data_IF_687241549276
#
_entry.id   IF_687241549276
#
_cell.length_a   1.000
_cell.length_b   1.000
_cell.length_c   1.000
_cell.angle_alpha   90.00
_cell.angle_beta   90.00
_cell.angle_gamma   90.00
#
_symmetry.space_group_name_H-M   'P 1'
#
loop_
_entity.id
_entity.type
_entity.pdbx_description
1 polymer ?
#
# COMPACT_ATOMS: atom_id res chain seq x y z
N UNK A 1 -14.22 -35.00 49.38
CA UNK A 1 -13.29 -35.15 47.93
C UNK A 1 -13.20 -33.57 47.87
N UNK A 2 -11.41 -33.70 47.61
CA UNK A 2 -11.04 -32.35 47.13
C UNK A 2 -11.38 -31.43 46.37
N UNK A 3 -11.39 -30.40 47.11
CA UNK A 3 -11.89 -28.97 45.71
C UNK A 3 -11.04 -29.06 44.78
N UNK A 4 -9.60 -29.20 44.56
CA UNK A 4 -9.01 -29.06 43.75
C UNK A 4 -9.01 -30.18 42.81
N UNK A 5 -9.50 -31.38 42.73
CA UNK A 5 -10.26 -32.38 41.93
C UNK A 5 -11.42 -31.55 41.00
N UNK A 6 -12.04 -31.09 41.44
CA UNK A 6 -13.63 -30.07 41.06
C UNK A 6 -13.14 -29.27 40.41
N UNK A 7 -12.27 -28.37 40.69
CA UNK A 7 -11.50 -27.26 40.02
C UNK A 7 -11.31 -27.68 38.57
N UNK A 8 -9.93 -28.80 38.54
CA UNK A 8 -9.79 -29.78 37.58
C UNK A 8 -10.61 -30.36 36.52
N UNK A 9 -11.65 -30.96 37.19
CA UNK A 9 -12.84 -30.99 36.18
C UNK A 9 -13.37 -29.93 35.82
N UNK A 10 -13.88 -28.86 36.22
CA UNK A 10 -14.28 -27.83 35.90
C UNK A 10 -13.58 -27.25 34.63
N UNK A 11 -12.41 -26.81 34.81
CA UNK A 11 -11.26 -26.71 34.04
C UNK A 11 -11.54 -27.11 32.54
N UNK A 12 -11.42 -28.63 32.38
CA UNK A 12 -11.25 -29.46 31.57
C UNK A 12 -12.73 -28.85 30.94
N UNK A 13 -13.90 -29.45 31.68
CA UNK A 13 -15.32 -29.33 30.95
C UNK A 13 -15.36 -27.85 30.04
N UNK A 14 -15.01 -26.70 30.71
CA UNK A 14 -15.18 -25.35 30.31
C UNK A 14 -14.60 -25.48 29.05
N UNK A 15 -12.95 -25.84 28.98
CA UNK A 15 -12.21 -25.84 27.68
C UNK A 15 -12.74 -26.94 26.60
N UNK A 16 -13.28 -28.03 26.99
CA UNK A 16 -13.61 -28.56 25.96
C UNK A 16 -15.44 -27.89 25.25
N UNK A 17 -15.76 -27.39 25.66
CA UNK A 17 -17.01 -26.71 25.51
C UNK A 17 -16.37 -25.41 24.37
N UNK A 18 -15.19 -25.25 24.39
CA UNK A 18 -15.00 -23.64 23.43
C UNK A 18 -14.86 -24.70 22.08
N UNK A 19 -15.73 -24.21 20.87
CA UNK A 19 -15.50 -24.39 19.88
C UNK A 19 -15.41 -23.21 19.07
N UNK A 20 -14.66 -23.37 18.55
CA UNK A 20 -13.38 -22.03 17.45
C UNK A 20 -14.55 -22.29 16.51
N UNK A 21 -15.03 -21.13 16.25
CA UNK A 21 -15.13 -20.98 14.75
C UNK A 21 -14.26 -20.76 14.01
N UNK A 22 -13.81 -22.11 13.12
CA UNK A 22 -12.66 -21.69 12.13
C UNK A 22 -12.87 -20.78 11.08
N UNK A 23 -14.10 -20.44 10.73
CA UNK A 23 -14.22 -19.37 9.73
C UNK A 23 -14.26 -18.35 10.41
N UNK A 24 -14.96 -17.91 11.24
CA UNK A 24 -14.40 -16.62 11.49
C UNK A 24 -13.04 -16.11 12.29
N UNK A 25 -12.63 -17.11 12.82
CA UNK A 25 -11.05 -17.03 12.94
C UNK A 25 -10.26 -16.47 11.29
N UNK A 26 -10.73 -17.01 10.50
CA UNK A 26 -9.88 -17.00 8.96
C UNK A 26 -9.97 -15.89 8.63
N UNK A 27 -11.59 -15.46 8.40
CA UNK A 27 -12.53 -13.90 7.81
C UNK A 27 -11.40 -12.84 8.66
N UNK A 28 -11.55 -12.95 10.17
CA UNK A 28 -11.58 -11.79 10.90
C UNK A 28 -9.63 -12.27 10.92
N UNK A 29 -8.91 -13.31 10.97
CA UNK A 29 -7.17 -13.14 10.44
C UNK A 29 -6.97 -12.36 8.90
N UNK A 30 -8.04 -12.70 7.75
CA UNK A 30 -7.51 -12.23 6.84
C UNK A 30 -7.97 -10.54 7.26
N UNK A 31 -8.98 -10.02 7.69
CA UNK A 31 -9.43 -8.26 7.70
C UNK A 31 -8.75 -8.11 8.27
N UNK A 32 -7.73 -8.85 9.58
CA UNK A 32 -6.44 -8.06 10.07
C UNK A 32 -5.88 -8.00 9.13
N UNK A 33 -5.51 -9.01 8.56
CA UNK A 33 -4.27 -9.25 7.62
C UNK A 33 -4.62 -8.05 6.65
N UNK A 34 -5.61 -8.04 6.26
CA UNK A 34 -5.69 -6.77 4.95
C UNK A 34 -5.46 -5.23 5.56
N UNK A 35 -6.16 -5.29 6.99
CA UNK A 35 -5.70 -3.46 7.72
C UNK A 35 -4.59 -3.84 8.04
N UNK A 36 -3.55 -4.71 8.30
CA UNK A 36 -2.04 -4.66 8.60
C UNK A 36 -1.23 -4.31 7.51
N UNK A 37 -1.86 -4.69 6.21
CA UNK A 37 -1.27 -4.50 4.92
C UNK A 37 -1.87 -3.32 4.76
N UNK A 38 -2.82 -2.65 4.72
CA UNK A 38 -3.57 -1.09 4.70
C UNK A 38 -2.68 -0.13 5.89
N UNK A 39 -2.50 -0.61 6.48
CA UNK A 39 -1.95 0.26 7.49
C UNK A 39 -0.02 0.21 7.10
N UNK A 40 0.26 -0.80 6.63
CA UNK A 40 1.15 -0.37 5.85
C UNK A 40 1.62 0.37 4.64
N UNK A 41 0.69 0.06 3.77
CA UNK A 41 0.39 1.02 2.21
C UNK A 41 0.18 1.77 2.88
N UNK A 42 -0.89 2.66 3.46
CA UNK A 42 -0.65 3.76 4.33
C UNK A 42 0.05 4.63 5.00
N UNK A 43 1.54 3.92 5.37
CA UNK A 43 2.40 4.32 5.55
C UNK A 43 3.16 4.11 4.66
N UNK A 44 3.17 3.38 2.92
CA UNK A 44 3.63 2.98 2.15
C UNK A 44 3.46 4.10 0.68
N UNK A 45 2.33 4.98 0.81
CA UNK A 45 2.12 6.12 -0.18
C UNK A 45 3.54 6.85 -0.33
N UNK A 46 4.73 6.27 0.25
CA UNK A 46 5.90 6.86 0.01
C UNK A 46 6.74 5.39 0.13
N UNK A 47 7.00 4.63 -0.99
CA UNK A 47 8.11 3.34 -0.94
C UNK A 47 7.39 2.67 -0.43
N UNK A 48 7.41 1.13 -1.88
CA UNK A 48 7.85 -0.24 -1.56
C UNK A 48 8.12 -0.95 -3.33
N UNK A 49 8.98 -1.14 -3.35
CA UNK A 49 9.53 -2.18 -3.96
C UNK A 49 10.14 -2.84 -2.53
N UNK A 50 9.35 -4.17 -2.67
CA UNK A 50 9.85 -5.56 -1.28
C UNK A 50 10.99 -6.19 -2.41
N UNK A 51 12.15 -5.68 -2.05
CA UNK A 51 13.36 -6.64 -2.65
C UNK A 51 13.79 -7.01 -1.37
N UNK A 52 13.77 -8.16 -1.16
CA UNK A 52 14.06 -9.01 -0.15
C UNK A 52 15.60 -9.73 -0.16
N UNK A 53 16.33 -9.09 -0.04
CA UNK A 53 17.60 -9.41 0.06
C UNK A 53 18.19 -10.83 0.81
N UNK A 54 18.42 -11.61 0.22
CA UNK A 54 18.94 -13.17 0.96
C UNK A 54 20.43 -12.53 1.33
N UNK A 55 21.03 -12.15 2.52
CA UNK A 55 22.23 -11.74 2.60
C UNK A 55 22.84 -12.96 2.95
N UNK A 56 23.63 -13.43 1.76
CA UNK A 56 25.14 -14.31 1.82
C UNK A 56 26.10 -13.78 1.95
N UNK A 57 26.39 -13.43 3.26
CA UNK A 57 28.17 -12.94 3.49
C UNK A 57 29.12 -13.45 3.86
N UNK A 58 29.53 -13.77 2.56
CA UNK A 58 30.76 -14.43 2.60
C UNK A 58 31.97 -13.45 2.09
N UNK A 59 33.37 -13.52 3.29
CA UNK A 59 34.99 -13.11 2.28
C UNK A 59 34.87 -11.49 3.15
N UNK A 60 36.14 -11.86 4.68
CA UNK A 60 37.23 -11.58 4.70
C UNK A 60 37.82 -10.11 4.73
N UNK A 61 37.88 -9.05 5.36
CA UNK A 61 39.28 -8.45 6.12
C UNK A 61 40.28 -8.78 7.02
N UNK A 62 41.45 -8.57 6.72
CA UNK A 62 42.70 -9.89 7.37
C UNK A 62 43.31 -7.92 8.40
N UNK A 63 43.76 -8.47 9.74
CA UNK A 63 44.38 -7.40 10.26
C UNK A 63 44.39 -7.43 11.83
N UNK A 64 45.34 -8.66 11.67
CA UNK A 64 45.84 -9.05 13.35
C UNK A 64 46.26 -8.41 14.47
N UNK A 65 45.76 -8.75 16.20
CA UNK A 65 47.16 -8.46 16.49
C UNK A 65 46.50 -9.43 17.86
N UNK A 66 47.38 -9.96 18.17
CA UNK A 66 47.83 -10.77 19.33
C UNK A 66 47.15 -12.08 20.31
N UNK A 67 48.13 -13.12 19.89
CA UNK A 67 48.48 -14.03 20.48
C UNK A 67 47.62 -14.77 21.72
N UNK A 68 47.64 -15.90 21.68
CA UNK A 68 47.79 -16.51 23.16
C UNK A 68 46.92 -18.02 23.09
N UNK A 69 47.17 -19.00 22.81
CA UNK A 69 47.29 -20.78 22.96
C UNK A 69 45.62 -21.24 23.50
N UNK A 70 45.69 -22.74 23.22
CA UNK A 70 45.05 -23.45 23.45
C UNK A 70 43.52 -24.30 23.57
N UNK A 71 43.62 -25.39 22.88
CA UNK A 71 42.67 -26.10 23.48
C UNK A 71 41.69 -26.61 21.78
N UNK A 72 41.69 -27.78 21.36
CA UNK A 72 41.19 -28.90 20.12
C UNK A 72 39.61 -28.63 21.19
N UNK A 73 38.56 -28.68 20.67
CA UNK A 73 37.45 -29.54 20.56
C UNK A 73 36.42 -28.97 19.67
N UNK A 74 35.79 -30.03 19.11
CA UNK A 74 35.10 -29.99 17.88
C UNK A 74 33.64 -29.27 18.16
N UNK A 75 33.48 -28.65 16.77
CA UNK A 75 31.55 -28.51 16.68
C UNK A 75 31.76 -28.70 15.60
N UNK A 76 31.21 -30.01 14.68
CA UNK A 76 30.87 -29.98 13.49
C UNK A 76 29.33 -29.59 13.34
N UNK A 77 29.54 -28.31 12.89
CA UNK A 77 28.60 -27.74 12.18
C UNK A 77 27.35 -28.27 11.17
N UNK A 78 26.70 -29.04 11.34
CA UNK A 78 25.46 -29.84 10.56
C UNK A 78 25.51 -28.85 9.25
N UNK A 79 25.46 -29.43 7.69
CA UNK A 79 25.00 -29.20 7.28
C UNK A 79 23.54 -28.70 6.76
N UNK A 80 23.37 -27.75 6.10
CA UNK A 80 22.21 -27.12 5.69
C UNK A 80 21.49 -27.87 4.85
N UNK A 81 20.15 -28.28 4.95
CA UNK A 81 19.46 -29.43 4.50
C UNK A 81 18.92 -28.69 2.61
N UNK A 82 19.32 -29.78 1.60
CA UNK A 82 19.31 -29.46 0.54
C UNK A 82 17.56 -29.62 0.33
N UNK A 83 16.59 -28.77 -0.84
CA UNK A 83 15.40 -28.94 -1.20
C UNK A 83 15.52 -29.93 -2.69
N UNK A 84 15.65 -31.30 -1.86
CA UNK A 84 15.59 -32.57 -3.43
C UNK A 84 14.24 -31.74 -4.51
N UNK A 85 14.62 -31.78 -5.24
CA UNK A 85 13.50 -32.66 -6.29
C UNK A 85 12.79 -33.31 -5.82
N UNK A 86 11.34 -33.45 -5.68
CA UNK A 86 10.32 -34.74 -5.87
C UNK A 86 9.47 -35.07 -6.67
N UNK A 87 9.39 -36.15 -7.82
CA UNK A 87 8.38 -35.88 -8.35
C UNK A 87 7.21 -36.50 -8.50
N UNK A 88 6.28 -36.31 -9.28
CA UNK A 88 5.16 -36.69 -9.15
C UNK A 88 4.70 -37.94 -8.64
N UNK A 89 3.55 -38.02 -8.14
CA UNK A 89 2.69 -39.53 -8.52
C UNK A 89 1.34 -38.81 -8.32
N UNK A 90 0.78 -39.32 -8.86
CA UNK A 90 -1.17 -39.64 -8.94
C UNK A 90 -1.63 -40.10 -8.18
N UNK A 91 -3.17 -39.05 -7.71
CA UNK A 91 -3.76 -39.71 -6.55
C UNK A 91 -5.32 -39.32 -6.87
N UNK A 92 -5.97 -39.05 -7.60
CA UNK A 92 -7.32 -38.77 -8.07
C UNK A 92 -8.21 -38.92 -6.91
N UNK A 93 -8.57 -38.11 -6.48
CA UNK A 93 -10.21 -37.69 -5.73
C UNK A 93 -10.56 -36.44 -5.30
N UNK A 94 -11.23 -35.31 -5.73
CA UNK A 94 -12.79 -34.79 -5.25
C UNK A 94 -12.59 -34.23 -4.10
N UNK A 95 -13.02 -32.41 -4.35
CA UNK A 95 -13.51 -31.88 -3.54
C UNK A 95 -13.10 -30.61 -3.46
N UNK A 96 -14.00 -30.03 -4.37
CA UNK A 96 -13.60 -28.45 -4.87
C UNK A 96 -13.79 -27.37 -3.35
N UNK A 97 -12.11 -27.05 -3.52
CA UNK A 97 -12.37 -25.96 -2.20
C UNK A 97 -11.93 -24.42 -3.21
N UNK A 98 -12.85 -23.79 -2.90
CA UNK A 98 -12.09 -22.59 -3.41
C UNK A 98 -11.41 -22.05 -3.03
N UNK A 99 -10.12 -22.25 -4.22
CA UNK A 99 -8.69 -21.49 -3.58
C UNK A 99 -8.39 -19.50 -4.07
N UNK A 100 -8.05 -19.16 -3.13
CA UNK A 100 -7.73 -17.97 -3.56
C UNK A 100 -7.24 -17.50 -5.02
N UNK A 101 -7.24 -16.64 -5.67
CA UNK A 101 -6.81 -16.80 -6.65
C UNK A 101 -5.29 -17.11 -6.51
N UNK A 102 -4.69 -17.79 -7.12
CA UNK A 102 -3.09 -17.75 -7.39
C UNK A 102 -2.59 -16.42 -8.20
N UNK A 103 -1.82 -16.17 -7.67
CA UNK A 103 -0.56 -14.76 -8.45
C UNK A 103 -0.60 -15.48 -9.73
N UNK A 104 -1.81 -14.74 -11.16
CA UNK A 104 -1.45 -14.61 -12.19
C UNK A 104 0.17 -14.34 -12.82
N UNK A 105 0.37 -15.26 -12.37
CA UNK A 105 2.12 -14.73 -13.09
C UNK A 105 2.18 -15.28 -14.55
N UNK A 106 3.16 -14.55 -15.60
CA UNK A 106 3.28 -14.64 -16.91
C UNK A 106 3.89 -16.64 -17.31
N UNK A 107 4.24 -16.49 -18.74
CA UNK A 107 4.82 -18.28 -19.23
C UNK A 107 6.02 -18.19 -18.71
N UNK A 108 6.72 -16.84 -18.23
CA UNK A 108 8.52 -16.95 -17.60
C UNK A 108 9.24 -16.77 -19.38
N UNK A 109 8.67 -15.93 -20.46
CA UNK A 109 8.92 -16.03 -21.76
C UNK A 109 10.22 -14.98 -21.68
N UNK A 110 10.16 -14.31 -20.51
CA UNK A 110 11.39 -13.11 -20.01
C UNK A 110 11.54 -13.66 -18.61
N UNK A 111 12.77 -13.98 -18.49
CA UNK A 111 13.75 -14.49 -17.33
C UNK A 111 14.35 -13.38 -16.58
N UNK A 112 14.46 -13.00 -15.29
CA UNK A 112 15.55 -12.49 -14.50
C UNK A 112 16.91 -12.17 -15.61
N UNK A 113 17.83 -12.53 -16.38
CA UNK A 113 18.74 -12.14 -17.14
C UNK A 113 18.19 -11.51 -18.12
N UNK A 114 17.52 -11.89 -18.81
CA UNK A 114 16.41 -10.59 -19.77
C UNK A 114 16.20 -9.71 -19.23
N UNK A 115 15.71 -9.59 -18.33
CA UNK A 115 15.04 -8.32 -17.33
C UNK A 115 16.61 -7.45 -17.01
N UNK A 116 17.77 -7.81 -16.67
CA UNK A 116 19.26 -7.53 -16.61
C UNK A 116 19.56 -6.58 -17.55
N UNK A 117 19.16 -7.48 -18.70
CA UNK A 117 19.81 -7.15 -20.35
C UNK A 117 18.95 -5.37 -20.49
N UNK A 118 17.80 -6.36 -20.26
CA UNK A 118 17.33 -4.85 -20.52
C UNK A 118 16.94 -3.49 -19.77
N UNK A 119 17.40 -3.65 -18.40
CA UNK A 119 17.55 -2.20 -17.95
C UNK A 119 18.86 -1.68 -18.25
N UNK A 120 19.96 -2.37 -18.81
CA UNK A 120 21.34 -1.94 -19.28
C UNK A 120 20.91 -1.53 -20.57
N UNK A 121 20.10 -1.94 -21.45
CA UNK A 121 20.17 -1.35 -22.59
C UNK A 121 19.01 -0.49 -22.86
N UNK A 122 18.38 -0.15 -21.34
CA UNK A 122 17.23 1.11 -21.22
C UNK A 122 18.18 2.23 -21.13
N UNK A 123 19.01 2.04 -19.77
CA UNK A 123 20.11 3.14 -19.35
C UNK A 123 21.31 3.56 -20.32
N UNK A 124 21.72 2.58 -21.35
CA UNK A 124 22.35 2.72 -22.34
C UNK A 124 22.77 4.15 -22.71
N UNK A 125 21.73 4.92 -23.11
CA UNK A 125 22.03 6.26 -23.54
C UNK A 125 22.13 7.42 -22.90
N UNK A 126 22.20 7.27 -21.28
CA UNK A 126 22.36 8.00 -20.34
C UNK A 126 23.80 8.13 -20.23
N UNK A 127 24.42 7.52 -20.57
CA UNK A 127 26.28 7.69 -20.70
C UNK A 127 26.72 7.36 -19.15
N UNK A 128 25.96 6.59 -18.44
CA UNK A 128 26.44 5.78 -17.14
C UNK A 128 26.82 4.46 -17.14
N UNK A 129 27.35 3.54 -16.00
CA UNK A 129 27.65 1.93 -16.02
C UNK A 129 26.41 1.88 -14.81
N UNK A 130 26.01 1.03 -15.29
CA UNK A 130 24.82 0.14 -14.94
C UNK A 130 25.21 -1.10 -14.08
N UNK A 131 25.21 -1.54 -12.98
CA UNK A 131 25.41 -2.72 -12.12
C UNK A 131 24.07 -3.67 -11.68
N UNK A 132 23.79 -4.35 -12.82
CA UNK A 132 22.23 -5.17 -12.18
C UNK A 132 22.67 -5.66 -10.99
N UNK A 133 22.27 -5.86 -9.61
CA UNK A 133 22.04 -7.01 -8.52
C UNK A 133 21.20 -7.45 -8.18
N UNK A 134 20.01 -7.51 -8.79
CA UNK A 134 18.58 -8.30 -8.42
C UNK A 134 17.78 -8.26 -9.92
N UNK A 135 17.30 -9.23 -10.26
CA UNK A 135 16.27 -9.22 -11.21
C UNK A 135 15.01 -10.30 -10.90
N UNK A 136 13.92 -10.62 -11.53
CA UNK A 136 12.90 -11.43 -11.50
C UNK A 136 12.20 -11.64 -12.87
N UNK A 137 12.17 -12.73 -13.48
CA UNK A 137 11.38 -12.57 -14.71
C UNK A 137 9.99 -12.31 -14.53
N UNK A 138 8.81 -13.07 -15.51
CA UNK A 138 7.97 -12.63 -15.94
C UNK A 138 6.75 -14.04 -14.82
N UNK A 139 7.92 -15.04 -14.95
CA UNK A 139 7.04 -16.42 -14.44
C UNK A 139 7.05 -16.28 -12.49
N UNK A 140 7.82 -14.72 -12.08
CA UNK A 140 8.02 -14.87 -10.52
C UNK A 140 6.64 -14.37 -9.76
N UNK A 141 6.48 -14.54 -9.41
CA UNK A 141 5.23 -14.08 -8.35
C UNK A 141 5.15 -13.18 -7.09
N UNK A 142 6.18 -12.75 -7.10
CA UNK A 142 6.32 -11.02 -6.54
C UNK A 142 6.71 -10.15 -7.81
N UNK A 143 6.04 -10.23 -9.30
CA UNK A 143 5.82 -9.79 -10.20
C UNK A 143 7.72 -9.55 -10.97
N UNK A 144 7.46 -9.18 -12.18
CA UNK A 144 8.70 -8.98 -12.94
C UNK A 144 9.38 -7.63 -12.31
N UNK A 145 10.33 -7.54 -12.27
CA UNK A 145 11.62 -6.52 -11.42
C UNK A 145 12.59 -6.64 -11.82
N UNK A 146 13.58 -5.94 -11.82
CA UNK A 146 14.95 -5.52 -11.83
C UNK A 146 15.30 -4.36 -11.29
N UNK A 147 16.83 -4.31 -10.66
CA UNK A 147 17.18 -3.52 -10.29
C UNK A 147 18.89 -3.32 -9.74
N UNK A 148 19.27 -2.12 -10.39
CA UNK A 148 21.25 -2.31 -9.89
C UNK A 148 21.33 -0.88 -9.30
N UNK A 149 22.80 -0.85 -9.33
CA UNK A 149 23.47 0.14 -9.35
C UNK A 149 24.04 0.97 -10.50
N UNK A 150 23.85 2.27 -10.54
CA UNK A 150 23.91 2.97 -11.86
C UNK A 150 25.03 4.28 -11.10
N UNK A 151 26.23 4.28 -12.30
CA UNK A 151 27.23 5.16 -11.67
C UNK A 151 27.54 6.08 -13.29
N UNK A 152 27.26 7.32 -12.80
CA UNK A 152 27.70 8.48 -14.60
C UNK A 152 28.36 9.02 -13.54
N UNK A 153 29.86 8.42 -12.70
CA UNK A 153 31.02 9.25 -12.35
C UNK A 153 30.28 10.44 -11.16
N UNK A 154 29.23 10.65 -11.21
CA UNK A 154 29.25 11.70 -9.78
C UNK A 154 28.48 11.41 -8.25
N UNK A 155 28.46 10.20 -8.32
CA UNK A 155 28.00 8.92 -7.32
C UNK A 155 27.22 7.78 -7.51
N UNK A 156 26.99 7.18 -7.29
CA UNK A 156 26.35 5.91 -6.60
C UNK A 156 24.76 5.92 -6.57
N UNK A 157 23.85 5.52 -7.53
CA UNK A 157 22.53 5.44 -7.46
C UNK A 157 21.99 3.98 -7.56
N UNK A 158 20.90 3.62 -6.44
CA UNK A 158 20.10 2.66 -6.95
C UNK A 158 19.07 3.09 -8.63
N UNK A 159 19.33 1.63 -8.89
CA UNK A 159 17.87 2.42 -9.83
C UNK A 159 17.04 0.84 -9.90
N UNK A 160 15.08 0.62 -9.90
CA UNK A 160 14.47 -0.21 -10.14
C UNK A 160 13.89 0.08 -11.01
N UNK A 161 13.50 -0.91 -11.87
CA UNK A 161 12.06 -0.97 -12.63
C UNK A 161 11.17 -2.19 -11.88
N UNK A 162 9.85 -2.08 -12.17
CA UNK A 162 9.07 -3.20 -11.73
C UNK A 162 7.75 -3.53 -13.50
N UNK A 163 7.60 -4.48 -13.47
CA UNK A 163 6.44 -4.61 -14.70
C UNK A 163 5.42 -5.12 -14.34
N UNK A 164 3.89 -4.65 -14.39
CA UNK A 164 2.89 -5.13 -14.12
C UNK A 164 1.78 -4.84 -15.03
N UNK A 165 0.83 -5.50 -14.53
CA UNK A 165 -1.18 -4.99 -15.61
C UNK A 165 -1.57 -4.49 -14.70
N UNK A 166 -3.17 -3.52 -14.63
CA UNK A 166 -3.68 -3.13 -14.33
C UNK A 166 -5.04 -2.81 -15.20
N UNK A 167 -6.14 -2.46 -14.28
CA UNK A 167 -7.05 -1.59 -15.17
C UNK A 167 -6.82 -0.62 -15.17
N UNK A 168 -6.45 -0.16 -16.58
CA UNK A 168 -6.24 1.59 -17.25
C UNK A 168 -7.26 2.38 -16.75
N UNK A 169 -8.29 2.10 -16.60
CA UNK A 169 -9.61 2.74 -16.16
C UNK A 169 -9.58 2.67 -14.48
N UNK A 170 -9.05 1.63 -14.14
CA UNK A 170 -9.29 1.44 -12.50
C UNK A 170 -8.61 2.51 -11.70
N UNK A 171 -9.32 2.48 -10.40
CA UNK A 171 -8.78 3.59 -9.85
C UNK A 171 -6.74 3.27 -9.00
N UNK A 172 -6.78 2.43 -9.21
CA UNK A 172 -5.20 1.76 -8.91
C UNK A 172 -4.30 2.59 -10.21
N UNK A 173 -4.70 2.68 -11.28
CA UNK A 173 -4.25 3.27 -12.44
C UNK A 173 -4.12 4.89 -12.54
N UNK A 174 -5.38 5.33 -11.87
CA UNK A 174 -5.50 6.79 -11.53
C UNK A 174 -4.77 7.22 -10.47
N UNK A 175 -4.42 6.33 -9.73
CA UNK A 175 -3.41 6.76 -8.28
C UNK A 175 -2.39 6.82 -8.36
N UNK A 176 -1.87 5.71 -9.20
CA UNK A 176 -0.67 5.75 -9.73
C UNK A 176 0.09 6.79 -10.45
N UNK A 177 -0.90 7.27 -11.42
CA UNK A 177 -0.84 8.38 -12.33
C UNK A 177 -1.22 9.76 -12.18
N UNK A 178 -1.84 10.03 -10.83
CA UNK A 178 -2.16 11.54 -10.36
C UNK A 178 -1.00 11.85 -9.37
N UNK A 179 -0.50 13.46 -9.24
CA UNK A 179 0.19 13.90 -8.42
C UNK A 179 -0.77 14.00 -7.18
N UNK A 180 0.03 13.61 -6.43
CA UNK A 180 -0.82 13.65 -4.80
C UNK A 180 -0.86 14.99 -4.52
N UNK A 181 -1.53 15.50 -3.16
CA UNK A 181 -1.04 17.23 -2.81
C UNK A 181 0.17 16.98 -2.40
N UNK A 182 1.04 17.86 -3.12
CA UNK A 182 2.05 18.67 -2.32
C UNK A 182 2.33 18.85 -0.42
N UNK A 183 1.16 19.56 -0.38
CA UNK A 183 1.24 19.66 0.70
C UNK A 183 1.44 18.30 2.31
N UNK A 184 0.46 17.52 1.59
CA UNK A 184 0.51 16.41 2.11
C UNK A 184 1.74 15.10 2.04
N UNK A 185 2.66 15.16 1.05
CA UNK A 185 3.86 14.56 0.57
C UNK A 185 4.45 15.07 0.56
N UNK A 186 5.04 16.31 0.50
CA UNK A 186 6.20 16.95 0.55
C UNK A 186 7.24 16.72 -0.52
N UNK A 187 7.18 16.78 -2.06
CA UNK A 187 7.89 16.19 -2.88
C UNK A 187 8.16 17.88 -3.55
N UNK A 188 9.30 17.67 -4.04
CA UNK A 188 9.66 18.61 -4.61
C UNK A 188 9.26 19.11 -6.43
N UNK A 189 8.99 18.36 -6.73
CA UNK A 189 8.30 18.35 -8.76
C UNK A 189 7.15 16.78 -8.63
N UNK A 190 6.40 17.10 -9.05
CA UNK A 190 5.56 15.77 -9.53
C UNK A 190 4.44 16.74 -10.39
N UNK A 191 5.07 15.94 -12.08
CA UNK A 191 4.39 15.87 -13.31
C UNK A 191 3.46 14.78 -13.62
N UNK A 192 2.21 15.10 -14.13
CA UNK A 192 1.28 14.10 -15.14
C UNK A 192 1.19 14.99 -16.58
N UNK A 193 1.12 13.51 -17.53
CA UNK A 193 1.52 13.67 -18.83
C UNK A 193 0.40 12.66 -19.54
N UNK A 194 -0.42 13.34 -20.24
CA UNK A 194 -0.83 12.08 -21.40
C UNK A 194 -0.02 11.74 -23.07
N UNK A 195 0.17 11.02 -22.97
CA UNK A 195 1.06 10.47 -24.36
C UNK A 195 0.12 10.41 -25.19
N UNK A 196 0.76 10.83 -26.52
CA UNK A 196 0.44 10.74 -27.69
C UNK A 196 -0.81 9.34 -28.29
N UNK A 197 -0.23 8.33 -27.28
CA UNK A 197 -0.46 7.02 -27.61
C UNK A 197 -2.13 6.51 -26.47
N UNK A 198 -2.13 7.69 -25.83
CA UNK A 198 -3.15 7.73 -24.72
C UNK A 198 -2.73 7.02 -23.55
N UNK A 199 -1.57 6.32 -23.46
CA UNK A 199 -0.56 6.84 -21.86
C UNK A 199 -0.74 7.35 -21.37
N UNK A 200 -0.75 7.19 -19.51
CA UNK A 200 -0.86 8.09 -18.55
C UNK A 200 0.92 8.01 -18.12
N UNK A 201 1.30 8.85 -18.00
CA UNK A 201 2.63 9.44 -17.55
C UNK A 201 2.48 10.12 -15.94
N UNK A 202 3.60 9.66 -14.95
CA UNK A 202 3.75 10.82 -14.15
C UNK A 202 5.44 10.52 -13.62
N UNK A 203 5.95 11.63 -13.64
CA UNK A 203 7.50 11.91 -12.90
C UNK A 203 7.60 13.05 -11.83
N UNK A 204 7.50 11.65 -10.56
CA UNK A 204 7.89 12.44 -9.44
C UNK A 204 9.10 12.72 -9.02
N UNK A 205 9.67 13.82 -8.06
CA UNK A 205 10.21 13.90 -8.02
C UNK A 205 10.44 14.26 -5.82
N UNK A 206 10.89 13.46 -5.30
CA UNK A 206 10.76 13.79 -3.52
C UNK A 206 11.71 12.81 -2.43
N UNK A 207 11.14 12.29 -1.65
CA UNK A 207 12.20 12.03 -0.83
C UNK A 207 11.35 10.48 -0.51
N UNK A 208 12.54 9.39 0.02
CA UNK A 208 12.09 7.88 0.17
C UNK A 208 11.33 8.21 1.70
N UNK A 209 11.48 8.93 2.50
CA UNK A 209 10.27 8.96 3.52
C UNK A 209 9.43 10.79 3.76
N UNK A 210 8.58 10.30 3.76
CA UNK A 210 7.49 11.66 3.90
C UNK A 210 7.64 12.73 4.97
N UNK A 211 7.95 12.12 5.86
CA UNK A 211 8.82 13.06 7.08
C UNK A 211 10.26 13.16 7.17
N UNK A 212 10.80 12.79 5.97
CA UNK A 212 12.47 13.35 5.67
C UNK A 212 13.23 13.06 7.11
N UNK A 213 12.82 12.10 7.72
CA UNK A 213 13.91 11.33 8.88
C UNK A 213 15.38 10.65 8.46
N UNK A 214 15.45 10.95 6.99
CA UNK A 214 16.52 10.80 6.15
C UNK A 214 16.30 11.77 4.92
N UNK A 215 17.89 12.15 4.77
CA UNK A 215 18.17 12.94 3.11
C UNK A 215 17.96 11.74 1.66
N UNK A 216 17.56 10.84 1.94
CA UNK A 216 17.68 9.81 1.19
C UNK A 216 16.72 9.99 0.10
N UNK A 217 16.71 11.37 -1.36
CA UNK A 217 15.99 11.02 -2.13
C UNK A 217 15.35 10.18 -3.01
N UNK A 218 14.25 9.93 -3.31
CA UNK A 218 13.87 8.98 -4.46
C UNK A 218 12.77 9.62 -5.66
N UNK A 219 13.48 9.90 -6.52
CA UNK A 219 12.78 9.96 -7.80
C UNK A 219 12.05 8.92 -8.74
N UNK A 220 10.81 9.28 -9.14
CA UNK A 220 10.20 7.80 -10.11
C UNK A 220 9.26 8.36 -11.00
N UNK A 221 9.56 7.39 -12.09
CA UNK A 221 8.23 7.44 -12.93
C UNK A 221 7.28 6.66 -13.17
N UNK A 222 6.48 6.94 -13.66
CA UNK A 222 5.10 5.17 -13.46
C UNK A 222 4.38 5.57 -15.09
N UNK A 223 4.49 4.90 -16.02
CA UNK A 223 3.34 4.82 -17.04
C UNK A 223 2.54 3.85 -17.12
N UNK A 224 1.33 4.17 -16.84
CA UNK A 224 0.09 3.36 -17.46
C UNK A 224 -0.47 3.36 -18.92
N UNK A 225 -0.36 2.45 -19.74
CA UNK A 225 -0.99 2.45 -21.41
C UNK A 225 -2.46 1.94 -21.39
N UNK A 226 -3.33 2.10 -22.49
CA UNK A 226 -4.54 1.70 -22.64
C UNK A 226 -4.34 0.65 -22.52
N UNK A 227 -3.78 -0.42 -22.81
CA UNK A 227 -3.77 -1.86 -23.06
C UNK A 227 -3.75 -2.75 -21.38
N UNK A 228 -3.35 -1.46 -20.55
CA UNK A 228 -3.17 -2.17 -18.93
C UNK A 228 -1.84 -2.54 -18.56
N UNK A 229 -0.89 -1.95 -19.68
CA UNK A 229 0.96 -2.13 -18.88
C UNK A 229 1.19 -0.93 -17.95
N UNK A 230 1.45 -1.31 -16.62
CA UNK A 230 2.26 -0.56 -16.27
C UNK A 230 3.73 -0.98 -15.97
N UNK A 231 4.11 0.25 -15.93
CA UNK A 231 6.18 0.23 -15.67
C UNK A 231 6.18 1.37 -14.80
N UNK A 232 6.86 0.71 -13.92
CA UNK A 232 7.62 1.76 -12.53
C UNK A 232 9.02 2.09 -12.49
N UNK A 233 9.33 2.88 -12.32
CA UNK A 233 10.74 2.97 -12.69
C UNK A 233 11.38 3.92 -11.23
N UNK A 234 12.19 3.72 -10.40
CA UNK A 234 12.66 4.84 -9.28
C UNK A 234 14.04 4.53 -9.13
N UNK A 235 14.73 5.77 -8.70
CA UNK A 235 15.87 6.06 -8.86
C UNK A 235 16.46 6.45 -6.83
N UNK A 236 17.43 6.53 -6.68
CA UNK A 236 17.68 6.98 -5.31
C UNK A 236 19.05 7.93 -5.45
N UNK A 237 19.08 8.77 -4.21
CA UNK A 237 20.46 9.31 -4.56
C UNK A 237 21.56 8.31 -3.82
N UNK A 238 21.22 7.66 -3.05
CA UNK A 238 22.06 6.42 -2.50
C UNK A 238 22.20 5.13 -3.33
N UNK A 239 23.83 4.11 -3.08
CA UNK A 239 23.82 3.23 -3.86
C UNK A 239 22.31 2.25 -3.30
N UNK A 240 21.57 1.95 -2.44
CA UNK A 240 20.34 1.25 -2.04
C UNK A 240 19.26 2.36 -1.75
N UNK A 241 17.89 1.86 -1.57
CA UNK A 241 17.06 2.57 -0.81
C UNK A 241 17.26 2.71 0.51
N UNK A 242 17.64 1.44 1.31
CA UNK A 242 17.58 1.57 3.12
C UNK A 242 19.17 0.75 3.07
N UNK A 243 19.37 1.54 4.10
CA UNK A 243 20.80 1.43 5.51
C UNK A 243 22.24 1.87 4.44
N UNK A 244 22.05 2.60 3.77
CA UNK A 244 23.25 3.63 2.43
C UNK A 244 23.43 4.64 3.10
N UNK A 245 23.94 4.87 3.31
CA UNK A 245 24.60 6.76 2.86
C UNK A 245 24.37 6.98 1.58
N UNK A 246 23.49 8.52 1.29
CA UNK A 246 23.70 9.48 -0.08
C UNK A 246 25.36 9.90 -0.68
N UNK A 247 25.16 9.70 -1.71
CA UNK A 247 26.67 9.61 -2.74
C UNK A 247 26.44 10.97 -3.37
N UNK A 248 25.37 11.39 -3.19
CA UNK A 248 25.19 12.69 -4.82
C UNK A 248 23.87 13.59 -4.01
N UNK A 249 23.18 14.86 -4.32
CA UNK A 249 22.26 15.91 -3.75
C UNK A 249 21.32 14.84 -4.45
N UNK A 250 21.31 14.40 -5.76
CA UNK A 250 20.07 14.48 -6.59
C UNK A 250 20.35 12.67 -7.15
N UNK A 251 19.15 12.28 -7.58
CA UNK A 251 19.03 10.88 -8.35
C UNK A 251 19.58 11.46 -9.70
N UNK A 252 20.57 10.40 -10.51
CA UNK A 252 20.90 10.50 -11.44
C UNK A 252 20.30 11.06 -12.63
N UNK A 253 19.32 10.37 -12.89
CA UNK A 253 18.10 10.63 -14.27
C UNK A 253 17.76 12.04 -14.21
N UNK A 254 17.44 12.88 -14.97
CA UNK A 254 16.33 13.64 -15.07
C UNK A 254 14.74 13.70 -15.63
N UNK A 255 13.60 14.58 -15.52
CA UNK A 255 12.85 13.84 -16.11
C UNK A 255 12.52 13.23 -17.53
N UNK A 256 13.39 13.58 -18.17
CA UNK A 256 13.24 13.05 -19.51
C UNK A 256 13.90 12.01 -19.89
N UNK A 257 14.73 11.65 -19.23
CA UNK A 257 15.47 10.26 -19.05
C UNK A 257 14.77 9.03 -18.37
N UNK A 258 13.97 9.77 -17.54
CA UNK A 258 13.17 8.59 -16.54
C UNK A 258 11.94 8.39 -17.34
N UNK A 259 11.11 9.12 -17.95
CA UNK A 259 10.35 8.92 -19.10
C UNK A 259 11.34 7.99 -20.06
N UNK A 260 11.80 8.33 -21.03
CA UNK A 260 12.50 7.72 -22.06
C UNK A 260 12.91 5.97 -20.99
N UNK A 261 13.31 5.83 -20.20
CA UNK A 261 13.55 4.73 -19.29
C UNK A 261 11.71 4.18 -19.27
N UNK A 262 11.11 4.35 -18.68
CA UNK A 262 9.43 3.54 -18.87
C UNK A 262 8.52 3.42 -20.10
N UNK A 263 8.82 4.26 -20.95
CA UNK A 263 8.77 4.16 -22.38
C UNK A 263 9.26 3.28 -23.51
N UNK A 264 10.25 3.12 -22.49
CA UNK A 264 11.28 1.98 -23.72
C UNK A 264 10.69 1.06 -24.28
N UNK A 265 10.99 0.70 -25.56
CA UNK A 265 10.22 -0.25 -26.11
C UNK A 265 10.98 -2.31 -25.58
N UNK A 266 12.22 -2.02 -24.97
CA UNK A 266 12.93 -3.04 -24.47
C UNK A 266 11.91 -3.99 -23.31
N UNK A 267 10.91 -3.22 -22.81
CA UNK A 267 9.87 -3.99 -21.61
C UNK A 267 8.66 -4.44 -22.04
N UNK A 268 8.44 -4.38 -23.66
CA UNK A 268 7.30 -4.97 -24.40
C UNK A 268 7.22 -6.30 -24.35
N UNK A 269 8.66 -7.12 -24.68
CA UNK A 269 8.03 -8.45 -24.12
C UNK A 269 8.07 -9.21 -22.61
N UNK A 270 8.23 -8.56 -22.21
CA UNK A 270 8.08 -9.06 -20.92
C UNK A 270 6.33 -8.20 -20.52
N UNK A 271 6.59 -7.38 -20.36
CA UNK A 271 4.41 -6.88 -20.24
C UNK A 271 3.61 -7.57 -21.11
N UNK A 272 3.86 -8.22 -22.38
CA UNK A 272 3.05 -8.79 -23.23
C UNK A 272 2.85 -10.57 -22.49
N UNK A 273 4.09 -11.16 -21.91
CA UNK A 273 4.03 -11.88 -21.23
C UNK A 273 3.27 -12.16 -20.08
N UNK A 274 2.75 -11.05 -19.63
CA UNK A 274 2.16 -10.68 -18.32
C UNK A 274 0.61 -10.89 -18.68
N UNK A 275 0.20 -12.34 -18.13
CA UNK A 275 -1.38 -11.42 -18.48
C UNK A 275 -2.14 -10.69 -18.02
N UNK A 276 -3.06 -10.37 -18.65
CA UNK A 276 -4.19 -8.99 -18.54
C UNK A 276 -4.66 -8.80 -16.93
N UNK A 277 -4.69 -7.75 -16.40
CA UNK A 277 -5.67 -7.83 -15.53
C UNK A 277 -6.52 -7.65 -15.74
N UNK A 278 -7.39 -7.81 -14.65
CA UNK A 278 -9.29 -8.13 -14.30
C UNK A 278 -9.76 -6.80 -14.62
N UNK A 279 -10.18 -6.46 -15.19
CA UNK A 279 -11.46 -5.39 -14.92
C UNK A 279 -11.02 -4.84 -13.18
N UNK A 280 -11.28 -4.24 -12.56
CA UNK A 280 -11.30 -3.50 -11.07
C UNK A 280 -13.28 -3.53 -11.31
N UNK A 281 -13.84 -4.53 -10.36
CA UNK A 281 -15.01 -3.78 -9.87
C UNK A 281 -15.61 -2.97 -9.57
N UNK A 282 -16.13 -1.90 -10.26
CA UNK A 282 -16.03 -0.74 -9.65
C UNK A 282 -15.93 0.39 -11.21
N UNK A 283 -15.35 -0.03 -11.92
CA UNK A 283 -14.82 0.88 -13.09
C UNK A 283 -16.30 1.52 -13.74
N UNK A 284 -17.51 0.71 -13.80
CA UNK A 284 -18.15 1.34 -14.42
C UNK A 284 -18.52 2.42 -13.66
N UNK A 285 -18.70 3.77 -14.63
CA UNK A 285 -19.14 4.57 -14.00
C UNK A 285 -20.28 4.98 -13.45
N UNK A 286 -19.90 4.63 -11.85
CA UNK A 286 -21.31 4.45 -10.80
C UNK A 286 -21.53 5.77 -11.26
N UNK A 287 -23.30 5.52 -11.90
CA UNK A 287 -23.61 6.55 -12.27
C UNK A 287 -24.31 7.53 -11.43
N UNK A 288 -25.63 7.86 -11.73
CA UNK A 288 -26.46 9.21 -10.76
C UNK A 288 -27.14 8.15 -9.95
N UNK A 289 -27.28 6.47 -10.15
CA UNK A 289 -28.17 6.15 -9.37
C UNK A 289 -27.59 4.38 -8.07
N UNK A 290 -25.96 4.63 -8.59
CA UNK A 290 -25.50 3.13 -7.86
C UNK A 290 -25.43 3.56 -6.37
N UNK A 291 -26.27 2.42 -5.32
CA UNK A 291 -25.90 2.81 -4.08
C UNK A 291 -24.87 2.50 -2.95
N UNK A 292 -24.58 3.62 -2.31
CA UNK A 292 -23.26 3.77 -1.73
C UNK A 292 -22.14 2.68 -1.27
N UNK A 293 -23.39 1.64 -0.87
CA UNK A 293 -22.51 0.29 -0.27
C UNK A 293 -21.31 -0.30 -1.55
N UNK A 294 -22.23 -0.17 -2.66
CA UNK A 294 -21.37 -0.32 -4.16
C UNK A 294 -20.31 0.77 -4.91
N UNK A 295 -20.02 1.44 -3.78
CA UNK A 295 -19.06 2.81 -4.29
C UNK A 295 -17.62 2.50 -3.68
N UNK A 296 -16.58 2.86 -3.92
CA UNK A 296 -15.23 2.88 -3.40
C UNK A 296 -15.54 4.00 -1.97
N UNK A 297 -15.20 4.00 -1.02
CA UNK A 297 -15.62 5.11 0.25
C UNK A 297 -15.03 6.17 -0.49
N UNK A 298 -13.77 6.12 -1.24
CA UNK A 298 -13.59 7.97 -2.18
C UNK A 298 -14.57 8.23 -2.66
N UNK A 299 -15.07 7.96 -3.35
CA UNK A 299 -16.08 7.97 -4.56
C UNK A 299 -17.59 8.06 -3.25
N UNK A 300 -17.78 7.93 -2.50
CA UNK A 300 -19.02 7.98 -1.58
C UNK A 300 -18.21 9.04 -0.86
N UNK A 301 -17.33 9.21 -0.25
CA UNK A 301 -17.30 10.71 0.67
C UNK A 301 -17.03 11.86 -0.46
N UNK A 302 -16.92 11.75 -1.90
CA UNK A 302 -16.84 12.98 -2.73
C UNK A 302 -18.60 13.32 -2.87
N UNK A 303 -19.24 12.42 -3.42
CA UNK A 303 -20.75 12.02 -3.48
C UNK A 303 -21.07 13.06 -2.18
N UNK A 304 -21.43 12.87 -0.64
CA UNK A 304 -21.49 12.96 -0.18
C UNK A 304 -21.61 14.49 0.06
N UNK A 305 -19.59 14.78 0.17
CA UNK A 305 -19.43 15.96 0.67
C UNK A 305 -19.75 17.00 -0.48
N UNK A 306 -20.29 16.42 -1.54
CA UNK A 306 -20.62 17.22 -2.52
C UNK A 306 -21.75 19.12 -2.62
N UNK A 307 -22.97 18.54 -1.81
CA UNK A 307 -23.72 19.14 -1.43
C UNK A 307 -23.13 20.51 -0.28
N UNK A 308 -22.45 20.43 0.07
CA UNK A 308 -21.83 21.18 1.19
C UNK A 308 -21.00 22.43 0.42
N UNK A 309 -20.71 22.03 -0.92
CA UNK A 309 -20.09 23.36 -1.73
C UNK A 309 -18.77 23.32 -1.25
N UNK A 310 -17.86 22.99 -1.09
CA UNK A 310 -16.61 22.99 -0.56
C UNK A 310 -15.78 22.61 -1.24
N UNK A 311 -14.81 23.30 -1.94
CA UNK A 311 -13.33 22.95 -3.13
C UNK A 311 -13.09 21.33 -2.53
N UNK A 312 -12.99 20.22 -3.61
CA UNK A 312 -11.68 19.42 -2.65
C UNK A 312 -10.70 19.63 -3.83
N UNK A 313 -9.34 20.34 -2.38
CA UNK A 313 -8.20 20.22 -3.28
C UNK A 313 -7.53 18.71 -3.77
N UNK A 314 -7.82 18.02 -2.83
CA UNK A 314 -7.25 16.32 -3.25
C UNK A 314 -8.03 15.05 -2.65
N UNK A 315 -8.07 14.50 -3.23
CA UNK A 315 -8.90 12.70 -3.24
C UNK A 315 -7.75 11.71 -2.73
N UNK A 316 -8.29 10.74 -2.35
CA UNK A 316 -7.33 9.14 -2.73
C UNK A 316 -8.55 8.11 -1.66
N UNK A 317 -8.38 7.08 -1.71
CA UNK A 317 -8.56 6.20 -0.98
C UNK A 317 -8.77 4.63 -1.43
N UNK A 318 -8.53 3.66 -0.66
CA UNK A 318 -8.94 2.21 -1.18
C UNK A 318 -9.98 1.69 -0.45
N UNK A 319 -10.62 0.77 -1.17
CA UNK A 319 -11.82 -0.09 -0.89
C UNK A 319 -13.01 0.80 0.02
N UNK A 320 -12.59 -0.16 1.15
CA UNK A 320 -13.39 0.84 2.61
C UNK A 320 -13.12 1.76 3.15
N UNK A 321 -11.36 2.63 2.51
CA UNK A 321 -11.23 3.80 3.60
C UNK A 321 -11.00 5.19 2.13
N UNK A 322 -11.01 6.17 2.39
CA UNK A 322 -11.73 7.41 1.81
C UNK A 322 -11.17 8.49 2.27
N UNK A 323 -10.80 9.81 1.37
CA UNK A 323 -10.07 10.81 2.24
C UNK A 323 -10.36 11.96 0.88
N UNK A 324 -10.80 12.93 1.68
CA UNK A 324 -10.66 14.38 0.75
C UNK A 324 -10.11 15.12 1.36
N UNK A 325 -9.35 16.24 0.71
CA UNK A 325 -8.68 17.78 1.10
C UNK A 325 -9.38 18.83 1.19
N UNK A 326 -10.48 19.30 1.63
CA UNK A 326 -11.08 20.44 1.26
C UNK A 326 -10.34 21.56 2.01
N UNK A 327 -10.55 22.48 1.05
CA UNK A 327 -9.71 23.90 0.66
C UNK A 327 -10.98 25.38 0.33
N UNK A 328 -11.26 25.89 1.09
CA UNK A 328 -12.28 27.23 0.97
C UNK A 328 -11.34 28.35 0.69
N UNK A 329 -9.70 28.13 0.62
CA UNK A 329 -9.18 29.40 0.85
C UNK A 329 -9.17 29.83 1.93
N UNK A 330 -9.48 29.53 2.96
CA UNK A 330 -8.97 29.48 4.39
C UNK A 330 -7.88 28.63 5.36
N UNK A 331 -7.20 27.87 4.20
CA UNK A 331 -6.56 26.83 4.71
C UNK A 331 -6.84 25.24 4.50
N UNK A 332 -6.40 24.63 4.20
CA UNK A 332 -6.56 23.01 3.91
C UNK A 332 -7.51 21.90 5.35
N UNK A 333 -8.11 20.88 4.94
CA UNK A 333 -8.64 20.72 5.95
C UNK A 333 -9.41 19.01 5.59
N UNK A 334 -8.27 17.81 6.25
CA UNK A 334 -8.93 16.65 5.39
C UNK A 334 -9.88 15.91 6.09
N UNK A 335 -10.77 15.45 5.71
CA UNK A 335 -11.43 14.61 5.47
C UNK A 335 -11.15 12.97 5.27
N UNK A 336 -11.41 12.37 6.24
CA UNK A 336 -11.45 11.00 6.46
C UNK A 336 -12.90 10.00 6.69
N UNK A 337 -13.07 8.94 5.52
CA UNK A 337 -14.26 8.08 5.84
C UNK A 337 -13.32 6.66 5.76
N UNK A 338 -14.20 5.83 6.81
CA UNK A 338 -13.86 4.37 6.98
C UNK A 338 -14.90 3.35 7.21
N UNK A 339 -15.08 2.47 6.31
CA UNK A 339 -16.52 1.72 6.59
C UNK A 339 -16.01 0.39 6.56
N UNK A 340 -16.33 -0.56 8.09
CA UNK A 340 -15.98 -1.41 8.71
C UNK A 340 -17.36 -2.49 8.72
N UNK A 341 -17.22 -3.92 9.44
CA UNK A 341 -17.56 -4.49 9.83
C UNK A 341 -17.38 -4.35 11.31
N UNK A 342 -18.34 -4.43 12.08
CA UNK A 342 -17.89 -4.41 13.96
C UNK A 342 -18.16 -5.80 14.17
N UNK A 343 -18.00 -7.10 14.55
CA UNK A 343 -17.37 -7.71 15.50
C UNK A 343 -18.13 -7.60 16.45
N UNK A 344 -18.42 -6.60 17.41
CA UNK A 344 -18.28 -5.82 19.04
C UNK A 344 -18.99 -4.91 18.60
N UNK A 345 -20.21 -4.52 19.35
CA UNK A 345 -20.69 -3.44 20.21
C UNK A 345 -19.94 -2.15 21.01
N UNK A 346 -18.65 -2.94 21.47
CA UNK A 346 -17.69 -2.54 21.99
C UNK A 346 -17.14 -1.03 22.11
N UNK A 347 -17.35 -0.13 22.89
CA UNK A 347 -17.06 1.29 22.69
C UNK A 347 -18.69 2.21 22.33
N UNK A 348 -19.35 1.43 22.05
CA UNK A 348 -21.12 2.02 21.44
C UNK A 348 -21.71 1.76 22.91
N UNK A 349 -21.21 1.85 23.91
CA UNK A 349 -21.91 1.33 25.32
C UNK A 349 -21.96 2.55 26.34
N UNK A 350 -21.68 3.73 26.04
CA UNK A 350 -21.49 4.47 26.94
C UNK A 350 -22.53 5.72 26.97
N UNK A 351 -22.69 6.61 28.43
CA UNK A 351 -23.24 7.58 27.86
C UNK A 351 -23.08 8.70 27.16
N UNK A 352 -21.98 8.65 26.44
CA UNK A 352 -21.92 9.95 24.88
C UNK A 352 -22.29 8.67 23.43
N UNK A 353 -22.55 7.91 23.86
CA UNK A 353 -23.67 7.13 22.75
C UNK A 353 -25.16 7.70 22.53
N UNK A 354 -25.49 7.87 21.65
CA UNK A 354 -26.81 8.57 21.05
C UNK A 354 -27.52 6.99 20.22
N UNK A 355 -28.84 6.71 20.14
CA UNK A 355 -29.27 6.11 19.51
C UNK A 355 -30.48 6.14 18.31
N UNK A 356 -30.43 6.40 17.16
CA UNK A 356 -30.81 6.93 15.98
C UNK A 356 -32.75 6.09 16.13
N UNK A 357 -33.77 6.82 15.45
CA UNK A 357 -34.61 6.07 15.48
C UNK A 357 -34.88 4.63 14.85
N UNK A 358 -33.32 4.28 13.69
CA UNK A 358 -33.26 3.31 12.83
C UNK A 358 -32.36 1.98 14.02
N UNK A 359 -32.46 2.47 15.33
CA UNK A 359 -31.41 1.08 16.44
C UNK A 359 -29.89 1.84 16.22
N UNK A 360 -29.47 2.49 14.67
CA UNK A 360 -27.88 3.27 14.63
C UNK A 360 -27.94 3.78 16.15
N UNK A 361 -26.21 3.01 16.41
CA UNK A 361 -26.21 3.81 17.48
C UNK A 361 -24.52 5.04 17.09
N UNK A 362 -24.65 5.83 17.39
CA UNK A 362 -23.77 7.15 17.24
C UNK A 362 -23.02 7.32 18.18
N UNK A 363 -22.07 7.76 18.22
CA UNK A 363 -20.82 7.86 19.01
C UNK A 363 -20.25 9.40 18.30
N UNK A 364 -19.96 10.86 18.99
CA UNK A 364 -19.14 11.78 18.64
C UNK A 364 -18.07 11.87 19.58
N UNK A 365 -16.66 12.43 19.22
CA UNK A 365 -15.88 12.64 19.65
C UNK A 365 -15.30 13.89 18.90
N UNK A 366 -14.83 14.72 19.93
CA UNK A 366 -14.09 15.92 19.76
C UNK A 366 -12.74 16.25 20.60
N UNK A 367 -11.37 16.23 19.83
CA UNK A 367 -10.53 16.52 20.90
C UNK A 367 -8.63 16.73 19.83
N UNK A 368 -7.77 16.72 20.44
CA UNK A 368 -6.52 16.63 19.93
C UNK A 368 -6.22 15.13 19.43
N UNK A 369 -5.86 15.46 18.15
CA UNK A 369 -5.44 14.48 17.70
C UNK A 369 -4.16 13.61 17.54
N UNK A 370 -3.17 14.25 19.01
CA UNK A 370 -2.24 13.17 19.43
C UNK A 370 -1.29 13.59 18.56
N UNK A 371 -0.49 13.89 17.71
CA UNK A 371 0.51 13.43 16.49
C UNK A 371 0.96 14.69 16.38
N UNK A 372 0.36 15.88 16.24
CA UNK A 372 1.14 17.17 16.14
C UNK A 372 0.58 18.54 17.20
N UNK A 373 1.13 19.06 17.74
CA UNK A 373 0.73 20.28 18.70
C UNK A 373 -0.36 20.99 17.68
N UNK A 374 -1.71 21.47 18.15
CA UNK A 374 -2.76 22.55 17.90
C UNK A 374 -3.27 21.48 16.76
N UNK A 375 -3.13 20.50 16.52
CA UNK A 375 -4.03 19.70 15.53
C UNK A 375 -4.89 18.90 16.44
N UNK A 376 -6.72 19.49 15.68
CA UNK A 376 -7.97 19.01 16.16
C UNK A 376 -8.43 18.02 15.05
N UNK A 377 -8.47 17.09 16.02
CA UNK A 377 -10.10 15.57 15.55
C UNK A 377 -11.41 15.92 15.56
N UNK A 378 -12.02 15.74 15.21
CA UNK A 378 -13.69 15.77 14.99
C UNK A 378 -13.59 14.86 14.70
N UNK A 379 -14.46 13.14 15.20
CA UNK A 379 -15.07 12.30 14.61
C UNK A 379 -16.51 11.39 15.09
N UNK A 380 -17.02 11.70 13.77
CA UNK A 380 -18.43 10.74 14.49
C UNK A 380 -18.51 9.41 13.28
N UNK A 381 -18.77 8.10 14.48
CA UNK A 381 -18.92 6.97 14.60
C UNK A 381 -20.28 6.42 14.56
N UNK A 382 -20.56 5.93 13.46
CA UNK A 382 -22.19 4.65 13.72
C UNK A 382 -22.01 3.62 13.43
N UNK A 383 -22.74 2.84 14.13
CA UNK A 383 -22.53 1.22 14.22
C UNK A 383 -24.25 0.89 14.54
N UNK A 384 -24.74 0.43 13.21
CA UNK A 384 -25.64 -0.37 12.84
C UNK A 384 -25.89 -1.82 13.41
N UNK A 385 -27.03 -1.96 13.48
CA UNK A 385 -27.74 -3.35 14.62
C UNK A 385 -27.27 -4.70 13.60
N UNK A 386 -26.77 -4.31 12.15
CA UNK A 386 -26.47 -5.44 11.33
C UNK A 386 -24.62 -5.19 11.34
N UNK A 387 -24.06 -4.72 12.37
CA UNK A 387 -22.51 -4.84 12.30
C UNK A 387 -21.92 -3.71 11.48
N UNK A 388 -22.62 -2.99 10.38
CA UNK A 388 -22.10 -2.00 9.61
C UNK A 388 -21.17 -0.78 10.64
N UNK A 389 -20.01 -0.18 10.93
CA UNK A 389 -19.56 0.67 11.37
C UNK A 389 -19.16 1.28 10.28
N UNK A 390 -20.05 2.48 9.93
CA UNK A 390 -19.17 4.17 9.72
C UNK A 390 -18.45 4.92 10.33
N UNK A 391 -17.67 5.76 10.22
CA UNK A 391 -16.92 6.44 10.88
C UNK A 391 -16.11 7.29 9.57
N UNK A 392 -16.83 8.94 10.05
CA UNK A 392 -15.55 9.49 9.49
C UNK A 392 -15.39 10.61 10.25
N UNK A 393 -14.26 11.33 10.10
CA UNK A 393 -13.26 11.81 10.97
C UNK A 393 -12.85 13.11 10.31
N UNK A 394 -12.90 14.78 10.48
CA UNK A 394 -12.44 15.61 10.01
C UNK A 394 -11.39 16.44 10.96
N UNK A 395 -9.89 16.60 10.38
CA UNK A 395 -9.37 17.76 10.29
C UNK A 395 -8.69 18.78 10.43
N UNK A 396 -8.27 19.71 11.14
CA UNK A 396 -7.58 21.05 10.84
C UNK A 396 -6.57 21.32 9.85
N UNK A 397 -6.27 20.38 9.56
CA UNK A 397 -4.99 20.10 8.75
C UNK A 397 -5.22 19.52 7.37
N UNK A 398 -4.04 19.82 6.32
CA UNK A 398 -4.34 18.36 5.54
C UNK A 398 -4.13 17.21 5.38
N UNK A 399 -3.14 17.00 6.55
CA UNK A 399 -2.58 15.75 6.84
C UNK A 399 -2.29 15.88 8.38
N UNK A 400 -2.07 14.55 8.62
CA UNK A 400 -2.33 14.43 10.63
C UNK A 400 -0.89 14.55 10.62
N UNK A 401 0.13 14.51 10.31
CA UNK A 401 1.80 14.95 10.71
C UNK A 401 1.83 16.12 10.25
N UNK A 402 1.14 16.73 9.65
CA UNK A 402 1.90 18.41 9.68
C UNK A 402 0.60 19.42 11.02
N UNK A 403 1.40 20.88 10.85
CA UNK A 403 0.91 21.47 11.65
C UNK A 403 -0.58 21.88 11.20
N UNK A 404 -1.06 22.61 12.06
CA UNK A 404 -2.59 23.03 12.24
C UNK A 404 -2.77 24.15 10.81
N UNK A 405 -3.53 24.41 9.85
CA UNK A 405 -3.67 24.87 8.61
C UNK A 405 -4.89 26.23 8.98
N UNK A 406 -5.85 25.43 10.07
CA UNK A 406 -7.14 26.18 10.68
C UNK A 406 -7.32 26.14 12.11
N UNK A 407 -7.87 26.43 12.41
CA UNK A 407 -8.05 26.61 14.18
C UNK A 407 -9.25 25.27 14.26
N UNK A 408 -10.10 25.10 13.73
CA UNK A 408 -11.41 24.09 13.31
C UNK A 408 -11.49 23.06 11.90
N UNK A 409 -11.73 21.80 11.84
CA UNK A 409 -12.40 21.14 10.68
C UNK A 409 -12.86 22.16 10.02
N UNK A 410 -13.04 21.63 8.31
CA UNK A 410 -13.62 22.79 7.81
C UNK A 410 -15.42 22.47 7.89
N UNK A 411 -15.40 20.74 8.42
CA UNK A 411 -17.01 20.48 7.90
C UNK A 411 -17.52 20.45 9.37
N UNK A 412 -18.78 20.61 9.90
CA UNK A 412 -18.80 20.76 11.14
C UNK A 412 -19.37 19.32 11.68
N UNK A 413 -19.69 18.98 13.00
CA UNK A 413 -19.70 17.54 13.86
C UNK A 413 -21.21 17.38 12.80
N UNK A 414 -22.40 18.38 12.20
CA UNK A 414 -23.67 17.92 11.82
C UNK A 414 -23.50 17.51 10.32
N UNK A 415 -22.62 18.16 9.69
CA UNK A 415 -22.14 17.27 8.48
C UNK A 415 -21.48 15.70 8.00
N UNK A 416 -20.34 15.98 9.39
CA UNK A 416 -19.93 14.70 9.69
C UNK A 416 -20.92 13.25 9.81
N UNK A 417 -21.79 14.07 10.80
CA UNK A 417 -22.97 13.22 11.21
C UNK A 417 -23.85 12.64 9.88
N UNK A 418 -24.20 13.54 9.03
CA UNK A 418 -24.98 13.67 7.80
C UNK A 418 -24.05 12.25 6.95
N UNK A 419 -23.16 12.73 6.70
CA UNK A 419 -22.43 11.82 5.84
C UNK A 419 -22.11 10.58 6.60
N UNK A 420 -21.93 10.15 7.82
CA UNK A 420 -22.21 8.96 8.55
C UNK A 420 -23.03 7.94 8.51
N UNK A 421 -24.30 9.06 8.70
CA UNK A 421 -26.04 8.54 8.57
C UNK A 421 -26.37 8.61 7.41
N UNK A 422 -25.77 8.69 6.34
CA UNK A 422 -26.24 8.68 4.53
C UNK A 422 -27.09 7.66 4.62
N UNK A 423 -28.43 7.78 3.63
CA UNK A 423 -28.82 6.50 3.41
C UNK A 423 -28.19 5.52 2.62
N UNK A 424 -28.17 4.27 1.95
CA UNK A 424 -27.66 3.41 1.19
C UNK A 424 -25.91 2.95 1.96
N UNK A 425 -26.07 3.22 3.20
CA UNK A 425 -24.78 2.19 3.57
C UNK A 425 -25.23 1.22 3.94
N UNK A 426 -26.67 0.76 3.55
CA UNK A 426 -27.12 -0.69 4.75
C UNK A 426 -28.10 -1.19 4.07
N UNK A 427 -28.52 -0.87 2.40
CA UNK A 427 -29.50 -1.69 1.88
C UNK A 427 -28.78 -3.07 1.10
N UNK A 428 -29.30 -3.79 1.87
CA UNK A 428 -28.57 -5.22 2.22
C UNK A 428 -28.86 -5.80 0.40
N UNK A 429 -28.10 -6.59 -0.23
CA UNK A 429 -28.70 -6.79 -1.79
C UNK A 429 -29.71 -7.45 -1.88
N UNK A 430 -31.11 -7.50 -2.35
CA UNK A 430 -31.92 -7.75 -2.49
C UNK A 430 -31.92 -8.51 -3.90
#
# INVERSE_FOLDING_TARGET
MPFEDDLGVALRQAGDGFTVDRHALVDAGEERGRHLVARRRAAVVGGSALALALVATAGAYAGGLLDGAGGSDGVTVAAAPTPDAGSATDGANGGGHGGAPSPRVGSGAVGAERMMTNLEKALAPQGGKLTATAARGTESEGGAAVSGVYDDGKGKAAVSVSLSRVDPKGSQARQLTECGDKSLQGYDDCRTEQLPDGSKLLVYKGYEYADRRVDTKCWRAVLVTPAGFLVEASEWNAPAEKDAATTRPDPPLNSAQLKSLVTSQVWLPALNDLPAAEPEPGSRDAGPGTPLKDRSAADALELLAAPFGVPIASRGGEGSYGYLVLDDGKGPSLVQLNVSRAETTAGFTGADVTTESDGTKVKITQGSAGKAPGVVQWTVATLRENGLRVTVSAFNTANQNGGPSRPQPRLTLEQLKEIALAPGWNRDRN
#
